data_IF_984782053632
#
_entry.id   IF_984782053632
#
_cell.length_a   1.000
_cell.length_b   1.000
_cell.length_c   1.000
_cell.angle_alpha   90.00
_cell.angle_beta   90.00
_cell.angle_gamma   90.00
#
_symmetry.space_group_name_H-M   'P 1'
#
loop_
_entity.id
_entity.type
_entity.pdbx_description
1 polymer ?
#
# COMPACT_ATOMS: atom_id res chain seq x y z
N UNK A 1 5.78 -16.58 19.17
CA UNK A 1 4.78 -15.17 17.91
C UNK A 1 3.66 -15.90 17.93
N UNK A 2 2.42 -16.10 17.93
CA UNK A 2 0.95 -16.37 17.25
C UNK A 2 1.00 -16.77 15.98
N UNK A 3 0.35 -17.44 15.49
CA UNK A 3 0.36 -17.71 14.19
C UNK A 3 -0.35 -16.26 12.79
N UNK A 4 -1.10 -15.65 13.86
CA UNK A 4 -1.20 -14.22 12.89
C UNK A 4 -0.57 -13.55 13.00
N UNK A 5 0.46 -13.71 13.58
CA UNK A 5 1.61 -12.59 13.93
C UNK A 5 2.40 -12.73 12.39
N UNK A 6 2.47 -14.03 12.28
CA UNK A 6 4.01 -14.35 11.42
C UNK A 6 2.92 -14.39 9.58
N UNK A 7 1.28 -14.56 9.36
CA UNK A 7 0.77 -14.16 8.63
C UNK A 7 0.95 -12.78 8.56
N UNK A 8 1.02 -11.89 9.19
CA UNK A 8 0.46 -10.46 9.47
C UNK A 8 1.92 -9.83 8.39
N UNK A 9 3.30 -10.66 9.52
CA UNK A 9 4.73 -9.86 8.70
C UNK A 9 4.82 -10.68 7.42
N UNK A 10 4.39 -11.74 6.94
CA UNK A 10 4.09 -12.20 5.56
C UNK A 10 3.50 -10.99 4.86
N UNK A 11 2.23 -10.78 5.04
CA UNK A 11 2.31 -9.69 4.42
C UNK A 11 2.90 -8.39 4.42
N UNK A 12 3.58 -8.17 5.36
CA UNK A 12 4.26 -7.06 5.50
C UNK A 12 5.19 -7.60 4.26
N UNK A 13 6.17 -8.47 4.49
CA UNK A 13 7.52 -8.50 3.26
C UNK A 13 6.04 -8.55 1.65
N UNK A 14 5.40 -9.78 1.92
CA UNK A 14 4.51 -9.29 0.42
C UNK A 14 4.49 -7.51 -0.11
N UNK A 15 4.11 -7.17 0.63
CA UNK A 15 3.81 -5.78 0.09
C UNK A 15 4.49 -4.50 -0.54
N UNK A 16 6.08 -5.18 0.56
CA UNK A 16 7.36 -4.18 0.81
C UNK A 16 7.75 -4.52 -0.63
N UNK A 17 7.64 -6.19 -1.19
CA UNK A 17 8.35 -6.45 -2.17
C UNK A 17 7.95 -6.01 -3.47
N UNK A 18 6.51 -5.68 -3.48
CA UNK A 18 5.33 -5.23 -4.33
C UNK A 18 5.65 -3.91 -4.91
N UNK A 19 5.87 -3.49 -3.84
CA UNK A 19 6.19 -1.66 -3.93
C UNK A 19 7.60 -1.67 -4.63
N UNK A 20 8.68 -2.40 -4.28
CA UNK A 20 9.77 -2.21 -4.87
C UNK A 20 10.07 -2.63 -6.07
N UNK A 21 9.21 -3.89 -6.48
CA UNK A 21 9.31 -4.18 -7.89
C UNK A 21 7.88 -3.33 -9.23
N UNK A 22 7.07 -2.49 -8.10
CA UNK A 22 6.29 -1.91 -8.79
C UNK A 22 6.76 -0.75 -10.23
N UNK A 23 6.88 -1.87 -11.56
CA UNK A 23 7.15 -0.81 -12.85
C UNK A 23 6.86 0.24 -12.62
N UNK A 24 5.69 1.05 -12.22
CA UNK A 24 5.01 1.95 -12.66
C UNK A 24 5.35 3.20 -11.93
N UNK A 25 6.30 2.86 -11.09
CA UNK A 25 7.31 3.89 -9.87
C UNK A 25 8.77 4.04 -10.61
N UNK A 26 9.37 4.98 -11.26
CA UNK A 26 10.58 5.34 -11.44
C UNK A 26 11.25 5.31 -9.54
N UNK A 27 11.89 4.34 -9.14
CA UNK A 27 12.05 4.69 -7.68
C UNK A 27 13.32 5.60 -7.79
N UNK A 28 13.41 6.59 -6.87
CA UNK A 28 14.55 7.25 -6.75
C UNK A 28 15.11 6.49 -5.61
N UNK A 29 16.14 6.02 -5.45
CA UNK A 29 16.82 5.26 -4.62
C UNK A 29 16.59 4.97 -2.92
N UNK A 30 15.83 6.48 -2.54
CA UNK A 30 15.73 6.63 -1.16
C UNK A 30 13.97 5.65 -0.60
N UNK A 31 13.35 5.95 -2.13
CA UNK A 31 11.87 5.19 -1.86
C UNK A 31 12.00 3.57 -1.33
N UNK A 32 12.88 2.93 -2.03
CA UNK A 32 13.28 1.33 -2.04
C UNK A 32 13.63 1.19 -0.89
N UNK A 33 14.59 1.84 0.13
CA UNK A 33 15.76 1.64 0.69
C UNK A 33 14.68 2.07 2.14
N UNK A 34 13.10 3.23 1.90
CA UNK A 34 12.54 3.57 2.62
C UNK A 34 11.27 2.58 3.02
N UNK A 35 10.95 2.14 1.60
CA UNK A 35 9.96 0.68 1.66
C UNK A 35 10.85 -0.82 2.48
N UNK A 36 11.77 -0.95 1.92
CA UNK A 36 12.59 -1.94 3.16
C UNK A 36 12.30 -1.61 4.54
N UNK A 37 13.21 -0.20 4.82
CA UNK A 37 13.68 0.36 6.28
C UNK A 37 12.18 0.40 7.33
N UNK A 38 10.90 0.20 6.35
CA UNK A 38 9.22 0.57 6.71
C UNK A 38 8.87 -1.30 6.60
N UNK A 39 9.11 -1.82 5.74
CA UNK A 39 9.01 -3.37 6.46
C UNK A 39 9.85 -3.39 7.15
N UNK A 40 10.86 -3.51 7.82
CA UNK A 40 11.96 -3.80 8.60
C UNK A 40 11.66 -3.25 10.11
N UNK A 41 11.45 -1.98 9.92
CA UNK A 41 10.59 -1.81 11.33
C UNK A 41 9.52 -2.13 11.60
N UNK A 42 8.39 -2.51 10.66
CA UNK A 42 6.78 -3.31 11.10
C UNK A 42 7.21 -4.76 11.76
N UNK A 43 8.26 -5.60 10.96
CA UNK A 43 8.54 -7.14 11.35
C UNK A 43 9.20 -6.96 12.43
N UNK A 44 10.48 -5.61 13.08
CA UNK A 44 11.10 -5.65 14.27
C UNK A 44 10.16 -4.82 15.35
N UNK A 45 8.74 -4.69 15.71
CA UNK A 45 7.98 -4.51 16.48
C UNK A 45 7.20 -5.89 17.03
N UNK A 46 7.11 -6.39 15.78
CA UNK A 46 6.81 -7.87 16.05
C UNK A 46 7.04 -8.81 17.06
N UNK A 47 8.80 -9.17 16.24
CA UNK A 47 9.84 -9.48 16.97
C UNK A 47 10.25 -9.35 18.70
N UNK A 48 10.27 -7.95 19.04
CA UNK A 48 10.03 -7.38 20.01
C UNK A 48 8.96 -7.29 21.01
N UNK A 49 7.64 -7.52 20.62
CA UNK A 49 6.27 -7.79 21.37
C UNK A 49 6.17 -8.83 21.96
N UNK A 50 6.83 -9.65 20.80
CA UNK A 50 6.79 -11.37 21.10
C UNK A 50 8.39 -12.03 21.54
N UNK A 51 9.40 -11.08 22.45
CA UNK A 51 10.35 -11.44 23.01
C UNK A 51 11.28 -12.66 21.57
N UNK A 52 11.27 -12.07 20.42
CA UNK A 52 11.73 -13.29 19.53
C UNK A 52 13.02 -12.33 19.15
N UNK A 53 13.46 -11.49 19.44
CA UNK A 53 14.86 -11.02 19.66
C UNK A 53 15.38 -9.75 21.08
N UNK A 54 16.41 -10.06 21.56
CA UNK A 54 16.90 -9.57 22.32
C UNK A 54 17.49 -8.25 22.09
N UNK A 55 17.17 -6.96 22.74
CA UNK A 55 17.56 -5.69 22.55
C UNK A 55 18.07 -5.07 23.64
N UNK A 56 19.20 -4.22 24.21
CA UNK A 56 19.04 -3.40 25.72
C UNK A 56 18.47 -3.08 25.73
N UNK A 57 17.55 -2.35 24.63
CA UNK A 57 16.26 -1.18 24.96
C UNK A 57 15.58 -1.70 23.78
N UNK A 58 14.38 -2.62 24.27
CA UNK A 58 13.47 -2.93 23.37
C UNK A 58 12.43 -2.03 22.94
N UNK A 59 11.67 -1.29 23.71
CA UNK A 59 10.68 0.45 23.53
C UNK A 59 11.16 0.80 23.16
N UNK A 60 12.75 1.52 23.56
CA UNK A 60 12.87 2.60 22.34
C UNK A 60 12.94 2.22 21.33
N UNK A 61 13.97 1.08 20.69
CA UNK A 61 14.04 0.50 19.30
C UNK A 61 12.87 0.42 18.60
N UNK A 62 11.50 -0.29 19.57
CA UNK A 62 9.93 -0.12 18.84
C UNK A 62 9.67 0.95 19.12
N UNK A 63 9.55 2.05 19.69
CA UNK A 63 8.81 3.22 19.61
C UNK A 63 9.84 3.89 18.42
N UNK A 64 10.60 3.73 18.23
CA UNK A 64 11.70 4.07 16.97
C UNK A 64 11.08 4.05 15.57
N UNK A 65 10.97 2.48 15.70
CA UNK A 65 10.19 1.71 14.68
C UNK A 65 8.66 2.24 14.06
N UNK A 66 8.07 2.53 15.34
CA UNK A 66 6.68 2.92 14.70
C UNK A 66 6.39 3.94 14.50
N UNK A 67 7.42 4.95 14.97
CA UNK A 67 7.04 6.50 14.01
C UNK A 67 7.42 6.70 13.47
N UNK A 68 8.63 6.11 12.61
CA UNK A 68 9.24 5.99 11.26
C UNK A 68 7.98 5.47 10.27
N UNK A 69 7.42 4.08 10.78
CA UNK A 69 6.13 3.48 10.22
C UNK A 69 5.31 4.71 9.96
N UNK A 70 5.22 5.07 10.57
CA UNK A 70 3.66 6.62 11.04
C UNK A 70 4.30 7.88 9.55
N UNK A 71 5.70 7.79 9.81
CA UNK A 71 6.07 8.97 9.09
C UNK A 71 6.45 8.51 7.16
N UNK A 72 6.34 7.39 7.50
CA UNK A 72 6.62 6.76 5.86
C UNK A 72 5.07 6.40 5.65
N UNK A 73 4.36 5.97 6.37
CA UNK A 73 3.06 5.94 5.71
C UNK A 73 2.17 7.17 5.27
N UNK A 74 2.68 8.51 6.15
CA UNK A 74 2.36 9.70 5.73
C UNK A 74 2.88 10.28 4.99
N UNK A 75 4.24 10.20 4.53
CA UNK A 75 4.92 10.41 3.04
C UNK A 75 4.50 9.83 1.63
N UNK A 76 3.80 8.33 2.16
CA UNK A 76 3.55 7.31 0.98
C UNK A 76 1.93 8.26 0.47
N UNK A 77 1.31 8.46 1.55
CA UNK A 77 0.08 8.55 1.61
C UNK A 77 -0.27 10.36 0.86
N UNK A 78 0.81 11.37 1.14
CA UNK A 78 0.82 12.66 0.33
C UNK A 78 1.22 12.33 -0.99
N UNK A 79 2.00 11.68 -1.18
CA UNK A 79 3.20 10.94 -2.56
C UNK A 79 2.28 10.25 -3.28
N UNK A 80 1.86 9.27 -2.77
CA UNK A 80 1.18 8.24 -3.81
C UNK A 80 -0.29 7.82 -3.81
N UNK A 81 -0.87 7.88 -2.57
CA UNK A 81 -2.00 7.25 -2.18
C UNK A 81 -3.09 8.57 -2.27
N UNK A 82 -2.83 9.28 -2.65
CA UNK A 82 -3.79 11.00 -2.88
C UNK A 82 -4.65 10.42 -3.78
N UNK A 83 -6.06 10.98 -3.11
CA UNK A 83 -7.36 10.31 -4.36
C UNK A 83 -7.18 11.53 -5.63
N UNK A 84 -7.04 12.29 -5.78
CA UNK A 84 -6.26 13.04 -7.30
C UNK A 84 -5.44 11.81 -7.74
N UNK A 85 -4.50 11.52 -7.71
CA UNK A 85 -3.75 10.63 -8.47
C UNK A 85 -4.30 9.16 -8.53
N UNK A 86 -4.74 8.50 -7.61
CA UNK A 86 -6.07 7.32 -7.75
C UNK A 86 -7.35 7.70 -8.77
N UNK A 87 -8.02 8.83 -9.11
CA UNK A 87 -8.18 9.34 -9.80
C UNK A 87 -8.10 9.65 -11.11
N UNK A 88 -6.66 10.01 -11.47
CA UNK A 88 -5.91 10.47 -12.63
C UNK A 88 -5.69 8.70 -13.25
N UNK A 89 -5.35 7.92 -12.50
CA UNK A 89 -4.84 6.25 -13.07
C UNK A 89 -5.89 5.82 -12.95
N UNK A 90 -7.26 5.66 -12.30
CA UNK A 90 -8.35 5.09 -13.18
C UNK A 90 -8.93 5.53 -14.03
N UNK A 91 -9.02 7.45 -14.37
CA UNK A 91 -9.68 7.59 -15.63
C UNK A 91 -8.72 7.63 -16.74
N UNK A 92 -7.23 7.12 -16.65
CA UNK A 92 -6.44 6.74 -17.81
C UNK A 92 -6.44 5.24 -18.35
N UNK A 93 -6.70 4.22 -17.20
CA UNK A 93 -7.05 2.96 -17.52
C UNK A 93 -8.02 2.80 -18.34
N UNK A 94 -9.50 3.49 -17.91
CA UNK A 94 -10.60 3.34 -18.37
C UNK A 94 -10.68 3.56 -19.50
N UNK A 95 -9.49 5.18 -20.02
CA UNK A 95 -9.48 5.66 -21.78
C UNK A 95 -9.11 4.92 -22.62
N UNK A 96 -7.80 4.03 -21.68
CA UNK A 96 -6.81 2.98 -22.73
C UNK A 96 -7.65 2.17 -22.93
N UNK A 97 -8.11 1.33 -21.62
CA UNK A 97 -9.60 0.58 -22.00
C UNK A 97 -10.19 0.30 -23.31
N UNK A 98 -10.60 1.55 -23.41
CA UNK A 98 -11.33 2.50 -24.90
C UNK A 98 -11.01 2.35 -25.91
N UNK A 99 -9.28 3.02 -25.85
CA UNK A 99 -8.60 2.96 -27.12
C UNK A 99 -8.66 1.39 -27.62
N UNK A 100 -7.95 0.52 -27.07
CA UNK A 100 -7.76 -0.78 -27.15
C UNK A 100 -8.58 -1.68 -27.83
N UNK A 101 -10.10 -1.59 -26.74
CA UNK A 101 -11.27 -1.95 -27.55
C UNK A 101 -11.53 -1.28 -28.97
N UNK A 102 -11.52 0.15 -28.75
CA UNK A 102 -11.90 0.53 -30.18
C UNK A 102 -10.72 0.55 -31.12
N UNK A 103 -9.50 -0.04 -30.94
CA UNK A 103 -8.75 -0.81 -32.06
C UNK A 103 -9.24 -1.92 -32.47
N UNK A 104 -9.50 -3.26 -31.39
CA UNK A 104 -9.99 -4.20 -31.89
C UNK A 104 -11.16 -4.10 -32.78
N UNK A 105 -12.39 -3.63 -32.15
CA UNK A 105 -13.28 -3.26 -33.15
C UNK A 105 -13.75 -2.85 -34.72
N UNK A 106 -12.67 -1.84 -34.60
CA UNK A 106 -12.31 -1.42 -36.29
C UNK A 106 -11.54 -2.36 -36.62
N UNK A 107 -10.46 -3.47 -36.31
CA UNK A 107 -9.93 -3.95 -36.64
C UNK A 107 -10.52 -5.65 -37.30
N UNK A 108 -11.85 -5.71 -36.58
CA UNK A 108 -13.00 -6.53 -36.82
C UNK A 108 -14.09 -6.03 -37.41
N UNK A 109 -13.85 -4.58 -37.82
CA UNK A 109 -14.84 -4.60 -39.03
C UNK A 109 -16.61 -4.22 -38.51
N UNK A 110 -16.60 -3.89 -37.03
CA UNK A 110 -17.71 -3.80 -35.94
C UNK A 110 -17.81 -2.41 -35.51
N UNK A 111 -18.84 -1.80 -35.60
CA UNK A 111 -19.36 -0.91 -34.58
C UNK A 111 -18.68 -0.94 -33.51
N UNK A 112 -18.20 -0.02 -32.69
CA UNK A 112 -17.64 0.58 -31.53
C UNK A 112 -18.30 1.49 -30.86
N UNK A 113 -18.62 1.18 -29.15
CA UNK A 113 -19.74 2.08 -28.69
C UNK A 113 -18.58 2.54 -27.08
N UNK A 114 -17.88 3.70 -27.11
CA UNK A 114 -17.43 4.04 -25.83
C UNK A 114 -17.90 3.65 -24.36
N UNK A 115 -16.83 2.43 -24.03
CA UNK A 115 -17.60 1.96 -22.37
C UNK A 115 -17.50 3.26 -21.39
N UNK A 116 -16.51 3.93 -21.72
CA UNK A 116 -15.77 5.42 -20.38
C UNK A 116 -17.01 6.19 -20.74
N UNK A 117 -17.65 6.52 -19.40
CA UNK A 117 -18.45 7.23 -18.76
C UNK A 117 -17.87 7.57 -17.57
N UNK A 118 -17.98 9.19 -17.78
CA UNK A 118 -16.80 9.78 -16.96
C UNK A 118 -17.96 9.65 -14.92
N UNK A 119 -19.04 9.74 -15.25
CA UNK A 119 -19.60 10.25 -14.12
C UNK A 119 -19.68 8.85 -13.04
N UNK A 120 -19.59 7.70 -14.23
CA UNK A 120 -19.47 6.04 -13.25
C UNK A 120 -18.16 5.68 -12.89
N UNK A 121 -16.89 6.42 -13.83
CA UNK A 121 -15.50 6.58 -13.43
C UNK A 121 -14.88 7.30 -12.28
N UNK A 122 -15.93 8.19 -12.07
CA UNK A 122 -15.61 9.07 -10.84
C UNK A 122 -16.29 8.46 -9.55
N UNK A 123 -17.59 7.69 -9.96
CA UNK A 123 -18.38 7.01 -8.76
C UNK A 123 -16.86 5.74 -8.41
N UNK A 124 -16.57 5.52 -9.22
CA UNK A 124 -15.72 4.41 -9.09
C UNK A 124 -14.55 3.86 -8.30
N UNK A 125 -13.80 5.66 -8.97
CA UNK A 125 -12.84 6.23 -8.19
C UNK A 125 -12.51 6.31 -6.70
N UNK A 126 -14.01 6.78 -6.21
CA UNK A 126 -14.14 7.06 -5.36
C UNK A 126 -14.12 5.95 -4.52
N UNK A 127 -15.09 5.46 -4.82
CA UNK A 127 -15.07 3.87 -4.04
C UNK A 127 -14.06 2.95 -3.62
N UNK A 128 -12.88 2.86 -4.86
CA UNK A 128 -11.73 2.05 -4.83
C UNK A 128 -11.40 3.13 -3.47
N UNK A 129 -10.85 4.42 -3.66
CA UNK A 129 -9.98 5.24 -2.91
C UNK A 129 -11.00 5.11 -1.29
N UNK A 130 -11.97 5.25 -1.03
CA UNK A 130 -12.62 4.81 0.28
C UNK A 130 -12.32 3.70 0.77
N UNK A 131 -11.99 2.08 -0.33
CA UNK A 131 -11.51 1.32 0.35
C UNK A 131 -10.47 1.02 0.82
N UNK A 132 -9.82 1.40 -0.16
CA UNK A 132 -8.08 1.46 0.02
C UNK A 132 -7.87 2.06 1.62
N UNK A 133 -8.66 3.05 1.94
CA UNK A 133 -8.50 3.53 3.50
C UNK A 133 -8.72 3.07 4.54
N UNK A 134 -10.08 2.06 4.61
CA UNK A 134 -10.68 1.61 5.25
C UNK A 134 -9.73 -0.14 5.56
N UNK A 135 -8.83 -0.40 4.17
CA UNK A 135 -7.89 -1.59 4.48
C UNK A 135 -6.69 -0.85 4.96
N UNK A 136 -6.26 -0.05 5.14
CA UNK A 136 -5.09 0.50 5.27
C UNK A 136 -5.38 0.72 6.90
N UNK A 137 -6.76 1.32 7.30
CA UNK A 137 -7.02 1.41 8.92
C UNK A 137 -7.30 -0.01 9.26
N UNK A 138 -7.90 -0.86 9.07
CA UNK A 138 -7.89 -2.24 9.18
C UNK A 138 -6.16 -3.05 9.91
N UNK A 139 -5.18 -2.76 8.40
CA UNK A 139 -3.89 -3.20 8.89
C UNK A 139 -3.48 -2.39 9.75
N UNK A 140 -3.92 -1.48 10.16
CA UNK A 140 -2.89 -0.35 11.11
C UNK A 140 -3.53 -0.76 12.41
N UNK A 141 -4.64 -1.81 12.53
CA UNK A 141 -4.70 -1.81 14.10
C UNK A 141 -4.18 -2.88 14.54
N UNK A 142 -3.85 -3.84 14.18
CA UNK A 142 -3.05 -5.10 14.29
C UNK A 142 -1.20 -4.38 14.72
N UNK A 143 -1.17 -3.68 13.89
CA UNK A 143 -0.02 -3.28 13.83
C UNK A 143 0.35 -2.19 15.50
N UNK A 144 -1.03 -1.38 15.71
CA UNK A 144 -0.84 -0.74 16.65
C UNK A 144 -0.78 -1.72 18.06
N UNK A 145 -1.70 -2.59 18.04
CA UNK A 145 -1.86 -3.47 19.31
C UNK A 145 -0.61 -4.28 19.52
N UNK A 146 -0.07 -4.48 18.39
CA UNK A 146 1.85 -4.95 18.61
C UNK A 146 2.46 -4.17 19.20
N UNK A 147 2.67 -2.80 18.45
CA UNK A 147 3.18 -1.75 19.45
C UNK A 147 2.73 -1.80 20.89
N UNK A 148 1.63 -1.77 21.06
CA UNK A 148 1.15 -1.48 22.60
C UNK A 148 1.70 -3.09 23.42
N UNK A 149 1.70 -3.75 22.99
CA UNK A 149 2.78 -4.88 23.54
C UNK A 149 3.83 -4.72 23.63
N UNK A 150 4.86 -4.40 22.89
CA UNK A 150 6.33 -4.27 22.91
C UNK A 150 6.56 -3.16 23.88
N UNK A 151 5.77 -2.56 24.51
CA UNK A 151 6.18 -1.41 25.69
C UNK A 151 6.62 -2.03 26.96
N UNK A 152 5.34 -3.44 27.17
CA UNK A 152 5.55 -3.85 28.27
C UNK A 152 6.52 -4.99 28.10
#
# INVERSE_FOLDING_TARGET
MPIWAYIYCVFVIGGTCYAIFDKDKLPRAYTVAGDILDGLCCINVFLIAFNQVAFAHPNIVSTLCFIYTLAWSYHAHRHYFSYPKFRADIHHSAKELDKISAKKHRDEGLDFTPQYQYEQTEREAKAWYKGVIIFSILALLPYVYVYLISLN
#
